data_IF_074419358596
#
_entry.id   IF_074419358596
#
_cell.length_a   1.000
_cell.length_b   1.000
_cell.length_c   1.000
_cell.angle_alpha   90.00
_cell.angle_beta   90.00
_cell.angle_gamma   90.00
#
_symmetry.space_group_name_H-M   'P 1'
#
loop_
_entity.id
_entity.type
_entity.pdbx_description
1 polymer ?
#
# COMPACT_ATOMS: atom_id res chain seq x y z
N UNK A 1 -7.76 20.35 25.86
CA UNK A 1 -6.85 19.54 25.07
C UNK A 1 -6.45 19.97 23.97
N UNK A 2 -5.24 19.93 24.53
CA UNK A 2 -4.35 20.63 22.86
C UNK A 2 -4.88 19.67 21.28
N UNK A 3 -5.28 20.63 20.32
CA UNK A 3 -5.53 20.80 19.25
C UNK A 3 -4.22 19.90 18.57
N UNK A 4 -5.48 18.89 18.10
CA UNK A 4 -3.98 17.39 17.09
C UNK A 4 -3.73 18.39 15.87
N UNK A 5 -2.65 18.85 15.52
CA UNK A 5 -1.82 19.09 14.60
C UNK A 5 -1.51 17.70 14.02
N UNK A 6 -1.25 18.22 12.14
CA UNK A 6 -0.62 17.06 11.73
C UNK A 6 -1.30 16.10 11.49
N UNK A 7 -2.61 15.95 11.57
CA UNK A 7 -3.44 14.49 10.96
C UNK A 7 -4.65 14.91 10.15
N UNK A 8 -5.17 14.23 8.56
CA UNK A 8 -4.24 13.17 8.40
C UNK A 8 -2.62 13.54 8.01
N UNK A 9 -2.22 12.54 7.78
CA UNK A 9 -0.26 12.98 7.27
C UNK A 9 0.15 12.09 6.29
N UNK A 10 1.08 12.91 5.15
CA UNK A 10 1.49 12.30 4.20
C UNK A 10 3.02 11.38 4.28
N UNK A 11 2.71 10.58 4.31
CA UNK A 11 3.92 9.02 4.44
C UNK A 11 4.97 9.24 2.86
N UNK A 12 5.85 9.41 3.02
CA UNK A 12 6.67 8.92 1.78
C UNK A 12 8.31 8.39 1.96
N UNK A 13 8.03 7.62 0.93
CA UNK A 13 9.47 6.71 1.25
C UNK A 13 10.53 7.49 0.32
N UNK A 14 11.40 7.94 1.17
CA UNK A 14 12.73 8.96 0.73
C UNK A 14 13.64 8.22 1.09
N UNK A 15 14.57 8.14 0.41
CA UNK A 15 16.13 7.88 0.41
C UNK A 15 16.62 8.66 2.00
N UNK A 16 16.26 9.88 2.38
CA UNK A 16 16.52 10.44 3.60
C UNK A 16 15.50 11.40 3.75
N UNK A 17 15.58 11.55 4.92
CA UNK A 17 14.95 13.27 5.67
C UNK A 17 15.19 14.63 4.54
N UNK A 18 15.74 15.00 3.83
CA UNK A 18 16.40 16.26 2.74
C UNK A 18 15.08 16.13 2.47
N UNK A 19 14.90 17.67 2.00
CA UNK A 19 14.10 18.30 1.42
C UNK A 19 13.84 17.48 -0.48
N UNK A 20 15.00 17.63 -0.34
CA UNK A 20 14.96 16.88 -2.18
C UNK A 20 14.79 15.11 -2.00
N UNK A 21 14.97 14.87 -0.86
CA UNK A 21 14.80 12.91 -1.17
C UNK A 21 13.04 13.06 -1.17
N UNK A 22 12.60 13.96 -0.05
CA UNK A 22 11.29 13.90 -0.02
C UNK A 22 10.13 14.29 -0.99
N UNK A 23 10.94 15.46 -1.71
CA UNK A 23 10.14 15.81 -3.08
C UNK A 23 10.31 15.14 -4.27
N UNK A 24 11.57 13.99 -4.19
CA UNK A 24 11.73 12.94 -5.40
C UNK A 24 10.69 11.58 -4.66
N UNK A 25 10.35 11.45 -3.68
CA UNK A 25 9.99 10.53 -3.74
C UNK A 25 7.81 11.10 -3.90
N UNK A 26 8.02 11.86 -3.79
CA UNK A 26 6.16 12.33 -3.97
C UNK A 26 6.44 12.22 -5.02
N UNK A 27 7.20 12.99 -5.92
CA UNK A 27 7.29 13.00 -7.75
C UNK A 27 7.18 11.62 -8.45
N UNK A 28 8.10 10.76 -7.54
CA UNK A 28 8.15 9.50 -7.78
C UNK A 28 6.34 8.33 -7.23
N UNK A 29 5.39 8.99 -6.90
CA UNK A 29 4.24 8.65 -6.59
C UNK A 29 4.31 7.70 -5.34
N UNK A 30 6.00 7.21 -4.23
CA UNK A 30 6.01 6.62 -3.53
C UNK A 30 5.49 7.47 -2.33
N UNK A 31 4.23 7.73 -2.16
CA UNK A 31 3.40 8.19 -0.85
C UNK A 31 2.38 7.46 -0.51
N UNK A 32 1.65 7.84 0.62
CA UNK A 32 0.13 7.62 0.76
C UNK A 32 -0.16 8.46 1.90
N UNK A 33 -1.62 8.50 2.05
CA UNK A 33 -1.94 8.98 3.62
C UNK A 33 -2.15 8.03 4.69
N UNK A 34 -1.60 8.75 5.90
CA UNK A 34 -2.35 8.00 6.96
C UNK A 34 -2.98 8.79 8.38
N UNK A 35 -3.93 8.03 8.76
CA UNK A 35 -4.94 8.85 9.55
C UNK A 35 -3.46 9.59 11.14
N UNK A 36 -2.69 8.55 11.33
CA UNK A 36 -1.74 8.82 12.32
C UNK A 36 -0.55 8.19 12.06
N UNK A 37 0.46 8.74 12.91
CA UNK A 37 1.82 7.75 12.67
C UNK A 37 2.15 6.52 13.16
N UNK A 38 0.82 5.60 14.21
CA UNK A 38 0.95 4.69 14.51
C UNK A 38 1.04 3.58 13.35
N UNK A 39 0.21 4.15 12.68
CA UNK A 39 -0.34 3.22 11.15
C UNK A 39 0.68 3.61 10.61
N UNK A 40 1.30 2.26 9.97
CA UNK A 40 2.44 1.65 9.09
C UNK A 40 2.11 0.57 8.50
N UNK A 41 2.45 0.95 6.86
CA UNK A 41 2.04 -0.45 5.98
C UNK A 41 3.82 -0.64 5.11
N UNK A 42 3.82 -1.84 4.82
CA UNK A 42 4.25 -2.31 3.67
C UNK A 42 3.77 -2.70 2.36
N UNK A 43 3.64 -2.37 1.36
CA UNK A 43 2.68 -2.95 -0.38
C UNK A 43 3.36 -3.17 -1.13
N UNK A 44 3.56 -4.56 -1.58
CA UNK A 44 4.42 -4.75 -2.75
C UNK A 44 3.49 -6.18 -3.76
N UNK A 45 3.73 -5.73 -4.86
CA UNK A 45 3.75 -7.05 -5.91
C UNK A 45 4.57 -7.62 -6.40
N UNK A 46 4.89 -9.06 -6.21
CA UNK A 46 5.99 -9.89 -7.10
C UNK A 46 5.17 -10.97 -7.87
N UNK A 47 5.48 -11.48 -8.96
CA UNK A 47 5.83 -12.31 -9.72
C UNK A 47 6.83 -13.53 -9.72
N UNK A 48 6.42 -14.65 -10.28
CA UNK A 48 6.88 -16.10 -10.45
C UNK A 48 8.37 -15.67 -10.33
N UNK A 49 8.95 -14.61 -11.24
CA UNK A 49 10.25 -14.62 -11.94
C UNK A 49 11.32 -13.59 -11.29
N UNK A 50 10.72 -13.55 -10.05
CA UNK A 50 11.66 -12.34 -9.03
C UNK A 50 11.54 -11.18 -9.00
N UNK A 51 10.71 -10.78 -10.18
CA UNK A 51 9.82 -9.39 -10.47
C UNK A 51 8.85 -8.84 -9.24
N UNK A 52 9.41 -7.71 -9.06
CA UNK A 52 9.19 -6.71 -7.73
C UNK A 52 9.02 -5.60 -8.25
N UNK A 53 7.61 -4.65 -7.06
CA UNK A 53 7.68 -3.73 -7.31
C UNK A 53 7.10 -3.45 -5.61
N UNK A 54 7.44 -1.73 -5.15
CA UNK A 54 6.84 -1.56 -4.44
C UNK A 54 5.89 -0.34 -4.66
N UNK A 55 5.74 0.54 -3.77
CA UNK A 55 4.69 1.52 -3.63
C UNK A 55 4.87 2.90 -4.58
N UNK A 56 4.47 3.07 -5.44
CA UNK A 56 4.30 3.87 -6.19
C UNK A 56 5.33 3.35 -7.63
N UNK A 57 5.94 1.94 -7.90
CA UNK A 57 6.99 1.32 -8.63
C UNK A 57 5.60 0.76 -9.76
N UNK A 58 6.26 0.30 -10.49
CA UNK A 58 5.37 -0.67 -11.97
C UNK A 58 6.45 -1.88 -11.67
N UNK A 59 5.78 -3.16 -11.90
CA UNK A 59 5.82 -4.38 -11.91
C UNK A 59 5.99 -4.56 -13.85
N UNK A 60 6.87 -5.24 -13.81
CA UNK A 60 7.13 -5.51 -15.41
C UNK A 60 7.21 -7.29 -15.33
N UNK A 61 5.78 -7.46 -15.54
CA UNK A 61 5.35 -8.92 -16.13
C UNK A 61 4.68 -9.15 -17.03
N UNK A 62 4.35 -10.07 -17.84
CA UNK A 62 3.67 -10.86 -18.88
C UNK A 62 2.26 -10.58 -18.38
N UNK A 63 0.86 -10.50 -19.42
CA UNK A 63 -0.20 -9.98 -19.06
C UNK A 63 -0.96 -11.42 -18.10
N UNK A 64 -0.09 -12.71 -18.77
CA UNK A 64 -0.95 -14.03 -17.93
C UNK A 64 -0.28 -14.47 -16.57
N UNK A 65 1.11 -13.43 -16.62
CA UNK A 65 1.85 -13.58 -15.33
C UNK A 65 1.28 -13.69 -13.90
N UNK A 66 1.58 -15.55 -13.38
CA UNK A 66 0.95 -15.30 -11.54
C UNK A 66 1.61 -13.92 -10.94
N UNK A 67 0.83 -12.90 -10.29
CA UNK A 67 1.30 -11.66 -9.40
C UNK A 67 0.71 -11.61 -8.38
N UNK A 68 1.62 -12.06 -6.93
CA UNK A 68 1.17 -11.52 -5.87
C UNK A 68 1.37 -10.78 -5.00
N UNK A 69 0.38 -9.90 -4.88
CA UNK A 69 0.15 -8.64 -4.02
C UNK A 69 -0.22 -8.93 -2.47
N UNK A 70 0.59 -8.02 -2.00
CA UNK A 70 1.32 -7.96 -0.57
C UNK A 70 1.00 -7.37 0.02
N UNK A 71 -0.40 -6.79 1.45
CA UNK A 71 -0.27 -5.82 1.93
C UNK A 71 -0.01 -6.34 3.33
N UNK A 72 1.17 -5.84 4.18
CA UNK A 72 1.62 -5.85 5.76
C UNK A 72 0.93 -3.93 6.58
N UNK A 73 0.24 -4.60 7.47
CA UNK A 73 -0.18 -3.36 8.20
C UNK A 73 -0.04 -3.61 9.64
N UNK A 74 0.59 -2.62 10.33
CA UNK A 74 0.52 -2.06 11.91
C UNK A 74 0.00 -0.98 12.37
N UNK A 75 -0.66 -1.18 13.73
CA UNK A 75 -1.05 0.19 14.38
C UNK A 75 -2.53 0.96 13.42
N UNK A 76 -3.11 -0.04 12.82
CA UNK A 76 -4.55 0.21 12.56
C UNK A 76 -5.35 -0.29 13.81
N UNK A 77 -6.77 0.79 13.90
CA UNK A 77 -7.74 0.95 14.80
C UNK A 77 -8.29 -0.54 14.92
N UNK A 78 -9.41 -0.74 15.95
CA UNK A 78 -9.80 -2.48 16.00
C UNK A 78 -10.96 -2.07 14.65
N UNK A 79 -11.16 -3.56 14.00
CA UNK A 79 -12.47 -3.32 13.32
C UNK A 79 -11.95 -2.54 11.79
N UNK A 80 -10.65 -2.57 11.66
CA UNK A 80 -10.25 -2.06 10.32
C UNK A 80 -10.37 -2.99 9.16
N UNK A 81 -10.83 -2.79 7.97
CA UNK A 81 -11.24 -3.81 6.92
C UNK A 81 -10.33 -2.99 5.70
N UNK A 82 -9.23 -4.16 5.10
CA UNK A 82 -8.11 -3.73 3.42
C UNK A 82 -9.39 -4.01 2.64
N UNK A 83 -9.26 -3.25 1.48
CA UNK A 83 -9.93 -2.98 0.33
C UNK A 83 -8.78 -3.06 -0.85
N UNK A 84 -8.40 -3.89 -1.37
CA UNK A 84 -7.78 -3.67 -2.42
C UNK A 84 -8.58 -3.32 -3.79
N UNK A 85 -8.13 -1.97 -4.56
CA UNK A 85 -9.29 -1.83 -5.50
C UNK A 85 -8.29 -1.41 -7.04
N UNK A 86 -8.53 -2.15 -7.93
CA UNK A 86 -7.80 -2.05 -9.17
C UNK A 86 -8.32 -1.29 -10.04
N UNK A 87 -8.36 -1.24 -12.09
CA UNK A 87 -9.16 -0.88 -12.78
C UNK A 87 -10.64 -1.00 -12.80
N UNK A 88 -10.43 -2.92 -12.37
CA UNK A 88 -12.01 -3.44 -12.39
C UNK A 88 -12.91 -3.12 -11.35
N UNK A 89 -12.00 -2.23 -10.01
CA UNK A 89 -13.14 -1.89 -9.06
C UNK A 89 -12.75 -2.29 -7.71
N UNK A 90 -13.36 -2.81 -6.62
CA UNK A 90 -12.93 -3.33 -5.62
C UNK A 90 -12.51 -4.75 -5.51
N UNK A 91 -11.80 -5.80 -6.09
CA UNK A 91 -11.58 -7.18 -6.01
C UNK A 91 -11.34 -8.22 -4.85
N UNK A 92 -10.96 -7.13 -3.89
CA UNK A 92 -10.84 -7.80 -2.01
C UNK A 92 -11.29 -6.89 -1.49
N UNK A 93 -12.06 -7.68 -0.21
CA UNK A 93 -12.28 -6.83 0.95
C UNK A 93 -12.24 -7.39 1.97
N UNK A 94 -11.64 -7.56 2.71
CA UNK A 94 -11.86 -8.48 4.37
C UNK A 94 -10.83 -7.26 5.67
N UNK A 95 -11.58 -8.01 6.85
CA UNK A 95 -11.18 -7.65 7.94
C UNK A 95 -9.85 -7.49 8.39
N UNK A 96 -9.05 -6.66 8.92
CA UNK A 96 -8.02 -6.57 9.80
C UNK A 96 -8.04 -7.72 10.87
N UNK A 97 -7.12 -8.41 11.19
CA UNK A 97 -7.39 -8.89 12.79
C UNK A 97 -7.08 -7.60 14.23
N UNK A 98 -8.21 -8.00 14.84
CA UNK A 98 -8.54 -7.15 15.98
C UNK A 98 -7.03 -6.73 16.73
N UNK A 99 -6.05 -7.23 16.52
CA UNK A 99 -4.71 -6.83 16.78
C UNK A 99 -4.39 -5.36 16.17
N UNK A 100 -4.94 -5.10 15.13
CA UNK A 100 -4.85 -3.80 14.50
C UNK A 100 -3.11 -3.81 13.89
N UNK A 101 -3.02 -5.62 13.57
CA UNK A 101 -1.75 -5.73 12.60
C UNK A 101 -2.33 -6.71 11.99
N UNK A 102 -1.94 -6.77 10.72
CA UNK A 102 -2.20 -8.40 9.75
C UNK A 102 -1.55 -8.10 8.43
N UNK A 103 -1.52 -9.47 7.70
CA UNK A 103 -1.10 -9.45 6.10
C UNK A 103 -2.23 -9.96 5.31
N UNK A 104 -2.51 -9.03 4.51
CA UNK A 104 -3.37 -9.67 3.53
C UNK A 104 -2.39 -10.06 1.61
N UNK A 105 -2.17 -11.46 1.69
CA UNK A 105 -2.35 -11.31 0.14
C UNK A 105 -3.47 -11.74 -0.90
N UNK A 106 -3.15 -11.54 -2.27
CA UNK A 106 -4.07 -11.32 -2.81
C UNK A 106 -3.16 -12.34 -4.10
N UNK A 107 -3.70 -13.17 -5.17
CA UNK A 107 -2.96 -13.41 -6.36
C UNK A 107 -4.11 -12.83 -7.26
N UNK A 108 -3.57 -12.56 -8.49
CA UNK A 108 -3.86 -12.08 -9.60
C UNK A 108 -3.23 -11.86 -11.03
N UNK A 109 -3.33 -11.40 -12.07
CA UNK A 109 -2.34 -11.29 -13.23
C UNK A 109 -2.28 -9.81 -13.48
N UNK A 110 -1.59 -9.51 -14.46
CA UNK A 110 -1.42 -7.80 -14.73
C UNK A 110 -2.85 -7.66 -16.20
N UNK A 111 -3.34 -9.13 -16.73
CA UNK A 111 -4.08 -8.40 -17.41
C UNK A 111 -5.70 -8.62 -16.24
N UNK A 112 -5.91 -8.49 -15.16
CA UNK A 112 -6.69 -8.90 -14.52
C UNK A 112 -7.14 -7.78 -14.07
N UNK A 113 -5.74 -7.07 -13.60
CA UNK A 113 -5.66 -5.96 -12.52
C UNK A 113 -4.29 -5.49 -13.30
N UNK A 114 -4.43 -4.29 -13.91
CA UNK A 114 -3.33 -2.87 -14.27
C UNK A 114 -2.58 -1.93 -13.58
N UNK A 115 -3.48 -1.49 -12.36
CA UNK A 115 -2.72 -1.47 -10.86
C UNK A 115 -3.66 -1.94 -9.42
N UNK A 116 -2.79 -2.16 -8.68
CA UNK A 116 -3.71 -2.61 -7.42
C UNK A 116 -3.32 -1.05 -6.23
N UNK A 117 -4.54 -0.03 -5.89
CA UNK A 117 -4.49 0.26 -4.32
C UNK A 117 -4.68 -0.03 -3.49
N UNK A 118 -4.20 -0.03 -2.31
CA UNK A 118 -4.57 -0.77 -0.64
C UNK A 118 -5.30 0.45 -0.17
N UNK A 119 -6.12 -0.27 0.32
CA UNK A 119 -7.07 0.94 0.98
C UNK A 119 -7.19 -0.01 2.71
N UNK A 120 -6.77 1.33 3.86
CA UNK A 120 -7.24 0.99 5.17
C UNK A 120 -8.32 1.48 6.03
N UNK A 121 -9.67 1.19 6.16
CA UNK A 121 -10.67 1.94 6.65
C UNK A 121 -10.68 1.31 7.93
#
# INVERSE_FOLDING_TARGET
EPDRLGHPQTVVLAESLSRRAILAGIRAGRSYLAESAALTLSFAATDGRGGHAGIGERLRAAADAPVTVRLEVSGAAADCTVRLVTDQGVLLTTPLPAAGAGVVEWRTTPAHAAYVRAEVR
#
